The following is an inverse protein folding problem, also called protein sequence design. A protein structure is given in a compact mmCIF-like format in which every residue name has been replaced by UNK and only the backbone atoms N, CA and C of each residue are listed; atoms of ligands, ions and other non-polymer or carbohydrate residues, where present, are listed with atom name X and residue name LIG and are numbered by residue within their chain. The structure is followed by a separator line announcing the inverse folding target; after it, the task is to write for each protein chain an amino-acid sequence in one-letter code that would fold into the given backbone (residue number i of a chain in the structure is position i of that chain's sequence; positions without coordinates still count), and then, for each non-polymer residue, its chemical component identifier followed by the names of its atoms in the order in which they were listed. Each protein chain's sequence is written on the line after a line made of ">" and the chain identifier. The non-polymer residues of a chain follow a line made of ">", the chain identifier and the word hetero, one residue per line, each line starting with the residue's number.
data_IF_530254283735
#
_entry.id   IF_530254283735
#
_cell.length_a   1.000
_cell.length_b   1.000
_cell.length_c   1.000
_cell.angle_alpha   90.00
_cell.angle_beta   90.00
_cell.angle_gamma   90.00
#
_symmetry.space_group_name_H-M   'P 1'
#
loop_
_entity.id
_entity.type
_entity.pdbx_description
1 polymer ?
#
# COMPACT_ATOMS: atom_id res chain seq x y z
N UNK A 1 14.42 -54.06 -78.10
CA UNK A 1 14.68 -53.71 -79.58
C UNK A 1 14.41 -51.76 -79.32
N UNK A 2 15.54 -51.67 -80.16
CA UNK A 2 14.78 -50.20 -81.22
C UNK A 2 14.72 -49.21 -80.63
N UNK A 3 15.76 -47.93 -80.35
CA UNK A 3 16.42 -47.17 -81.30
C UNK A 3 15.57 -46.26 -81.04
N UNK A 4 16.51 -45.05 -80.46
CA UNK A 4 17.10 -43.56 -80.99
C UNK A 4 16.58 -42.77 -81.66
N UNK A 5 16.32 -41.20 -81.44
CA UNK A 5 17.39 -40.37 -82.05
C UNK A 5 17.02 -39.17 -81.21
N UNK A 6 17.98 -38.01 -81.72
CA UNK A 6 18.40 -37.30 -80.93
C UNK A 6 17.66 -36.10 -81.70
N UNK A 7 17.10 -34.65 -81.12
CA UNK A 7 17.70 -33.23 -81.93
C UNK A 7 17.60 -32.19 -80.78
N UNK A 8 18.86 -31.56 -80.47
CA UNK A 8 19.24 -30.49 -80.09
C UNK A 8 18.44 -29.41 -80.34
N UNK A 9 17.90 -28.57 -79.95
CA UNK A 9 17.90 -26.78 -80.06
C UNK A 9 18.21 -26.45 -78.63
N UNK A 10 18.86 -25.43 -79.20
CA UNK A 10 19.19 -24.19 -78.36
C UNK A 10 18.02 -22.70 -78.11
N UNK A 11 18.32 -22.07 -77.19
CA UNK A 11 17.40 -21.19 -77.07
C UNK A 11 17.29 -20.10 -76.02
N UNK A 12 17.72 -19.30 -75.31
CA UNK A 12 17.62 -18.31 -74.64
C UNK A 12 17.25 -18.24 -73.41
N UNK A 13 18.41 -17.36 -72.61
CA UNK A 13 18.24 -17.07 -70.84
C UNK A 13 17.38 -16.32 -71.15
N UNK A 14 16.41 -16.86 -70.03
CA UNK A 14 15.69 -15.34 -69.41
C UNK A 14 16.45 -15.48 -68.00
N UNK A 15 17.14 -14.35 -68.00
CA UNK A 15 17.60 -13.98 -66.56
C UNK A 15 15.91 -13.22 -65.69
N UNK A 16 15.34 -14.45 -64.65
CA UNK A 16 14.62 -13.96 -63.87
C UNK A 16 14.87 -13.16 -63.01
N UNK A 17 15.06 -11.58 -62.51
CA UNK A 17 14.95 -10.94 -61.87
C UNK A 17 14.22 -11.29 -60.41
N UNK A 18 15.02 -11.37 -59.04
CA UNK A 18 14.37 -12.11 -57.85
C UNK A 18 14.06 -10.39 -57.47
N UNK A 19 13.02 -10.62 -56.70
CA UNK A 19 12.16 -9.10 -56.29
C UNK A 19 13.11 -9.20 -54.92
N UNK A 20 13.21 -7.86 -54.61
CA UNK A 20 14.28 -7.68 -53.29
C UNK A 20 14.10 -8.17 -52.16
N UNK A 21 13.84 -8.98 -51.34
CA UNK A 21 14.09 -9.26 -49.91
C UNK A 21 13.38 -8.19 -49.26
N UNK A 22 12.31 -7.89 -48.61
CA UNK A 22 11.71 -6.98 -48.00
C UNK A 22 12.45 -7.65 -46.50
N UNK A 23 13.47 -6.45 -46.50
CA UNK A 23 14.03 -6.22 -45.11
C UNK A 23 13.13 -6.16 -44.30
N UNK A 24 12.93 -7.10 -43.32
CA UNK A 24 12.19 -7.15 -42.11
C UNK A 24 12.87 -6.16 -41.13
N UNK A 25 12.06 -5.26 -41.10
CA UNK A 25 12.61 -3.99 -39.74
C UNK A 25 12.25 -4.39 -38.87
N UNK A 26 13.52 -5.25 -38.21
CA UNK A 26 13.45 -5.38 -36.72
C UNK A 26 13.12 -3.88 -35.86
N UNK A 27 12.15 -3.78 -35.57
CA UNK A 27 11.98 -3.10 -34.30
C UNK A 27 12.83 -3.31 -33.53
N UNK A 28 13.74 -2.58 -33.47
CA UNK A 28 14.65 -2.39 -32.08
C UNK A 28 13.33 -2.27 -30.58
N UNK A 29 13.57 -2.54 -29.86
CA UNK A 29 13.08 -2.68 -28.54
C UNK A 29 13.25 -1.72 -27.55
N UNK A 30 11.69 -0.43 -28.04
CA UNK A 30 12.45 0.36 -27.14
C UNK A 30 12.57 2.14 -27.93
N UNK A 31 12.15 2.49 -28.83
CA UNK A 31 11.36 3.89 -29.06
C UNK A 31 10.83 4.17 -28.10
N UNK A 32 11.20 4.98 -26.84
CA UNK A 32 10.33 5.59 -26.16
C UNK A 32 9.32 6.08 -26.31
N UNK A 33 8.00 5.30 -26.40
CA UNK A 33 6.33 5.59 -26.65
C UNK A 33 6.01 6.52 -25.50
N UNK A 34 6.22 7.66 -25.36
CA UNK A 34 5.65 8.98 -24.09
C UNK A 34 4.38 8.24 -23.58
N UNK A 35 4.44 8.54 -22.60
CA UNK A 35 3.34 7.61 -21.02
C UNK A 35 2.28 8.56 -21.96
N UNK A 36 1.23 7.48 -22.33
CA UNK A 36 0.00 8.20 -22.93
C UNK A 36 -1.21 8.06 -21.98
N UNK A 37 -1.65 8.54 -20.61
CA UNK A 37 -2.44 8.10 -19.65
C UNK A 37 -3.95 8.06 -20.35
N UNK A 38 -3.96 8.76 -21.25
CA UNK A 38 -5.76 8.45 -21.88
C UNK A 38 -5.80 7.33 -22.74
N UNK A 39 -4.51 6.68 -23.70
CA UNK A 39 -4.59 5.74 -24.22
C UNK A 39 -5.46 4.10 -23.77
N UNK A 40 -5.02 4.12 -22.44
CA UNK A 40 -6.08 2.60 -21.47
C UNK A 40 -5.89 3.22 -20.20
N UNK A 41 -6.67 2.36 -19.45
CA UNK A 41 -7.12 2.71 -18.46
C UNK A 41 -5.62 2.77 -17.66
N UNK A 42 -5.35 3.72 -16.21
CA UNK A 42 -4.17 3.24 -15.18
C UNK A 42 -4.90 2.00 -14.03
N UNK A 43 -4.52 0.91 -14.04
CA UNK A 43 -4.67 0.49 -12.84
C UNK A 43 -4.06 0.87 -11.38
N UNK A 44 -4.64 1.10 -10.41
CA UNK A 44 -3.99 1.62 -9.20
C UNK A 44 -4.69 0.23 -8.37
N UNK A 45 -3.31 -0.75 -7.81
CA UNK A 45 -3.29 -1.67 -7.08
C UNK A 45 -3.66 -1.60 -5.70
N UNK A 46 -4.77 -1.43 -4.73
CA UNK A 46 -4.46 -1.72 -3.30
C UNK A 46 -4.65 -3.44 -2.70
N UNK A 47 -3.63 -3.23 -1.49
CA UNK A 47 -2.92 -4.40 -1.16
C UNK A 47 -4.28 -4.86 -0.14
N UNK A 48 -5.34 -4.13 -0.34
CA UNK A 48 -6.41 -5.05 0.81
C UNK A 48 -7.46 -5.03 0.06
N UNK A 49 -8.40 -5.78 0.52
CA UNK A 49 -9.50 -5.91 0.20
C UNK A 49 -10.07 -4.75 0.26
N UNK A 50 -11.43 -4.96 -0.56
CA UNK A 50 -12.64 -3.73 -0.65
C UNK A 50 -12.87 -3.43 0.64
N UNK A 51 -13.29 -1.82 0.96
CA UNK A 51 -13.56 -0.86 1.93
C UNK A 51 -12.90 -0.72 2.84
N UNK A 52 -11.21 -1.57 3.24
CA UNK A 52 -10.33 -1.05 3.71
C UNK A 52 -9.72 0.15 3.96
N UNK A 53 -9.07 0.59 4.54
CA UNK A 53 -8.29 1.70 4.88
C UNK A 53 -7.31 2.06 3.20
N UNK A 54 -6.39 1.24 3.19
CA UNK A 54 -5.88 1.25 1.76
C UNK A 54 -7.00 1.84 0.18
N UNK A 55 -8.13 0.39 0.36
CA UNK A 55 -9.07 0.48 -0.46
C UNK A 55 -9.33 2.12 -0.79
N UNK A 56 -10.21 2.36 0.59
CA UNK A 56 -10.51 3.49 0.56
C UNK A 56 -9.66 4.74 0.25
N UNK A 57 -8.32 4.83 0.35
CA UNK A 57 -7.74 5.70 0.28
C UNK A 57 -7.57 5.92 -1.51
N UNK A 58 -6.98 4.75 -2.26
CA UNK A 58 -6.92 4.71 -3.14
C UNK A 58 -7.62 5.44 -4.65
N UNK A 59 -9.77 5.17 -4.02
CA UNK A 59 -10.48 5.28 -4.47
C UNK A 59 -11.19 6.77 -4.41
N UNK A 60 -10.30 7.45 -3.11
CA UNK A 60 -10.79 9.01 -2.99
C UNK A 60 -9.72 9.54 -3.91
N UNK A 61 -8.17 8.72 -4.19
CA UNK A 61 -7.20 9.54 -5.24
C UNK A 61 -7.45 9.24 -6.74
N UNK A 62 -8.48 8.34 -6.83
CA UNK A 62 -8.27 7.49 -7.87
C UNK A 62 -8.93 8.73 -9.44
N UNK A 63 -9.96 9.49 -8.66
CA UNK A 63 -10.74 10.15 -9.62
C UNK A 63 -9.56 11.25 -9.85
N UNK A 64 -9.28 11.99 -8.73
CA UNK A 64 -8.28 13.19 -8.57
C UNK A 64 -6.70 13.18 -9.24
N UNK A 65 -6.45 11.68 -9.26
CA UNK A 65 -5.13 11.49 -9.83
C UNK A 65 -5.37 11.18 -11.86
N UNK A 66 -6.54 10.65 -11.72
CA UNK A 66 -7.43 11.21 -13.35
C UNK A 66 -7.30 12.34 -13.69
N UNK A 67 -7.92 13.52 -13.18
CA UNK A 67 -7.96 14.52 -13.49
C UNK A 67 -7.08 15.58 -13.74
N UNK A 68 -5.67 15.16 -13.03
CA UNK A 68 -4.48 15.90 -13.63
C UNK A 68 -3.49 15.26 -14.23
N UNK A 69 -4.33 14.25 -15.06
CA UNK A 69 -3.04 13.82 -15.83
C UNK A 69 -3.65 13.97 -17.35
N UNK A 70 -4.48 13.70 -18.23
CA UNK A 70 -4.70 13.86 -19.58
C UNK A 70 -6.43 14.00 -19.70
N UNK A 71 -6.97 15.13 -20.60
CA UNK A 71 -8.16 14.70 -20.69
C UNK A 71 -8.36 13.23 -21.68
N UNK A 72 -9.29 12.98 -20.58
CA UNK A 72 -9.90 11.57 -20.93
C UNK A 72 -9.34 9.91 -20.26
N UNK A 73 -8.18 10.29 -19.54
CA UNK A 73 -7.25 9.30 -18.69
C UNK A 73 -8.56 9.25 -17.48
N UNK A 74 -8.05 7.40 -17.57
CA UNK A 74 -9.32 6.68 -16.38
C UNK A 74 -7.72 6.10 -15.41
N UNK A 75 -8.45 6.08 -14.15
CA UNK A 75 -7.32 5.42 -12.93
C UNK A 75 -8.47 4.34 -12.32
N UNK A 76 -8.75 3.26 -12.33
CA UNK A 76 -9.57 2.02 -12.10
C UNK A 76 -8.61 1.81 -10.95
N UNK A 77 -9.48 1.23 -9.65
CA UNK A 77 -8.85 0.41 -8.27
C UNK A 77 -9.46 -0.69 -8.48
N UNK A 78 -7.73 -1.92 -8.23
CA UNK A 78 -7.65 -3.22 -8.36
C UNK A 78 -7.72 -3.72 -7.09
N UNK A 79 -8.21 -4.67 -6.30
CA UNK A 79 -7.94 -5.04 -5.21
C UNK A 79 -7.22 -6.51 -4.88
N UNK A 80 -6.07 -6.52 -4.72
CA UNK A 80 -5.33 -7.52 -4.54
C UNK A 80 -4.37 -8.13 -3.19
N UNK A 81 -5.46 -8.89 -2.25
CA UNK A 81 -5.06 -8.46 -0.46
C UNK A 81 -4.21 -9.58 -1.06
N UNK A 82 -3.38 -9.85 0.60
CA UNK A 82 -2.49 -10.91 0.80
C UNK A 82 -1.43 -10.30 1.46
N UNK A 83 -1.21 -11.13 2.82
CA UNK A 83 0.16 -10.92 3.34
C UNK A 83 0.52 -9.11 3.82
N UNK A 84 -0.41 -8.55 3.89
CA UNK A 84 -0.64 -7.07 4.36
C UNK A 84 0.23 -6.21 3.25
N UNK A 85 0.00 -6.73 1.93
CA UNK A 85 -0.32 -6.10 1.01
C UNK A 85 1.31 -6.64 -0.09
N UNK A 86 1.82 -7.58 0.92
CA UNK A 86 3.49 -8.30 0.13
C UNK A 86 2.93 -8.69 -1.43
N UNK A 87 1.83 -9.25 -1.44
CA UNK A 87 1.50 -10.05 -2.45
C UNK A 87 1.05 -9.69 -4.12
N UNK A 88 0.12 -8.11 -3.37
CA UNK A 88 0.14 -6.80 -4.17
C UNK A 88 1.62 -6.42 -5.00
N UNK A 89 2.87 -6.08 -3.72
CA UNK A 89 3.95 -5.42 -4.45
C UNK A 89 4.79 -6.48 -5.04
N UNK A 90 4.76 -7.54 -4.70
CA UNK A 90 5.28 -8.61 -5.23
C UNK A 90 5.07 -9.01 -6.95
N UNK A 91 3.58 -8.77 -7.13
CA UNK A 91 3.13 -8.98 -8.23
C UNK A 91 3.47 -7.44 -9.17
N UNK A 92 3.71 -6.49 -8.47
CA UNK A 92 3.66 -5.17 -9.31
C UNK A 92 5.21 -4.89 -9.60
N UNK A 93 5.88 -5.97 -9.06
CA UNK A 93 7.20 -5.10 -9.08
C UNK A 93 7.93 -5.53 -10.57
N UNK A 94 6.96 -6.73 -11.03
CA UNK A 94 6.48 -7.70 -12.30
C UNK A 94 6.01 -7.15 -14.08
N UNK A 95 5.31 -6.55 -13.45
CA UNK A 95 5.10 -5.50 -14.30
C UNK A 95 5.46 -4.64 -15.34
N UNK A 96 4.81 -4.11 -16.62
CA UNK A 96 5.49 -3.51 -17.42
C UNK A 96 5.71 -2.25 -16.69
N UNK A 97 6.90 -1.32 -16.74
CA UNK A 97 6.82 0.10 -16.33
C UNK A 97 6.42 1.37 -16.79
N UNK A 98 5.48 1.24 -17.71
CA UNK A 98 5.04 2.47 -18.63
C UNK A 98 4.28 3.18 -18.09
N UNK A 99 3.43 2.95 -17.18
CA UNK A 99 3.32 4.17 -16.18
C UNK A 99 1.25 3.71 -16.20
N UNK A 100 1.37 2.42 -16.15
CA UNK A 100 -0.46 2.38 -16.65
C UNK A 100 -0.51 0.66 -15.61
N UNK A 101 0.19 1.02 -15.11
CA UNK A 101 -0.06 -0.32 -13.56
C UNK A 101 1.30 0.29 -12.59
N UNK A 102 0.38 0.91 -11.41
CA UNK A 102 0.96 1.41 -9.80
C UNK A 102 0.09 1.14 -9.00
N UNK A 103 0.49 1.47 -8.03
CA UNK A 103 0.14 0.88 -6.39
C UNK A 103 0.21 1.78 -5.37
N UNK A 104 -1.11 1.70 -4.78
CA UNK A 104 -1.13 2.77 -3.30
C UNK A 104 -0.56 1.24 -2.22
N UNK A 105 0.57 1.48 -1.93
CA UNK A 105 1.31 0.66 -1.20
C UNK A 105 1.43 1.58 0.13
N UNK A 106 1.83 0.32 1.50
CA UNK A 106 1.63 1.20 2.79
C UNK A 106 3.01 0.61 3.69
N UNK A 107 3.11 1.28 4.70
CA UNK A 107 4.06 0.18 5.82
C UNK A 107 4.31 -1.04 6.02
N UNK A 108 3.33 -1.36 5.91
CA UNK A 108 3.21 -3.65 5.85
C UNK A 108 3.73 -3.52 4.81
N UNK A 109 3.81 -3.31 3.75
CA UNK A 109 4.55 -4.43 2.50
C UNK A 109 5.85 -3.23 2.18
N UNK A 110 5.90 -2.07 2.23
CA UNK A 110 7.47 -1.41 1.97
C UNK A 110 8.28 -1.30 2.95
N UNK A 111 7.72 -1.57 4.68
CA UNK A 111 8.64 -0.64 5.23
C UNK A 111 8.99 -2.37 6.58
N UNK A 112 8.00 -3.32 6.76
CA UNK A 112 7.61 -3.78 7.57
C UNK A 112 8.12 -5.22 7.14
N UNK A 113 7.56 -6.02 6.54
CA UNK A 113 8.08 -7.53 5.88
C UNK A 113 9.18 -7.19 5.67
N UNK A 114 10.27 -6.70 4.60
CA UNK A 114 11.32 -6.66 4.50
C UNK A 114 12.19 -7.00 5.86
N UNK A 115 11.63 -6.18 7.07
CA UNK A 115 12.64 -6.48 8.12
C UNK A 115 12.23 -7.43 8.91
N UNK A 116 10.94 -7.58 9.17
CA UNK A 116 10.17 -8.57 10.43
C UNK A 116 9.85 -9.57 9.74
N UNK A 117 9.37 -9.95 9.09
CA UNK A 117 9.14 -11.66 8.38
C UNK A 117 10.76 -12.34 8.12
N UNK A 118 10.40 -13.43 8.42
CA UNK A 118 11.21 -14.82 8.74
C UNK A 118 11.42 -15.18 7.66
N UNK A 119 12.30 -15.35 7.15
CA UNK A 119 12.83 -16.07 5.83
C UNK A 119 12.75 -14.97 4.18
N UNK A 120 12.37 -13.47 4.86
CA UNK A 120 12.29 -12.79 3.76
C UNK A 120 13.18 -12.78 2.46
N UNK A 121 12.46 -13.20 0.90
CA UNK A 121 13.10 -13.68 -0.35
C UNK A 121 12.46 -12.78 -1.33
N UNK A 122 11.52 -12.06 -1.00
CA UNK A 122 10.18 -11.31 -2.01
C UNK A 122 10.95 -10.19 -3.19
N UNK A 123 11.58 -8.98 -2.36
CA UNK A 123 11.46 -8.27 -2.87
C UNK A 123 12.57 -7.13 -1.93
N UNK A 124 13.32 -5.94 -2.30
CA UNK A 124 13.55 -5.08 -2.08
C UNK A 124 12.78 -3.59 -2.05
N UNK A 125 12.34 -2.91 -1.12
CA UNK A 125 11.09 -2.01 -1.04
C UNK A 125 11.79 -0.60 -1.45
N UNK A 126 12.99 -0.82 -1.27
CA UNK A 126 13.73 0.46 -2.16
C UNK A 126 14.05 0.26 -3.71
N UNK A 127 15.18 -0.58 -3.73
CA UNK A 127 15.57 -1.18 -4.93
C UNK A 127 14.49 -1.77 -6.20
N UNK A 128 13.10 -2.33 -6.20
CA UNK A 128 12.13 -3.10 -6.54
C UNK A 128 11.20 -2.24 -7.26
N UNK A 129 11.05 -1.08 -7.02
CA UNK A 129 10.23 -0.38 -6.89
C UNK A 129 10.82 1.25 -7.64
N UNK A 130 9.90 1.93 -8.31
CA UNK A 130 10.23 3.27 -8.67
C UNK A 130 8.80 3.67 -7.69
N UNK A 131 9.31 5.18 -6.83
CA UNK A 131 8.70 5.81 -5.78
C UNK A 131 8.17 7.13 -6.11
N UNK A 132 7.05 7.34 -6.59
CA UNK A 132 5.78 8.04 -7.28
C UNK A 132 5.58 9.17 -6.57
N UNK A 133 5.62 8.86 -5.28
CA UNK A 133 5.34 10.01 -3.98
C UNK A 133 4.53 9.71 -2.92
N UNK A 134 4.62 10.45 -1.85
CA UNK A 134 4.40 10.29 -0.56
C UNK A 134 3.20 10.48 -0.19
N UNK A 135 1.96 9.75 -0.12
CA UNK A 135 0.36 10.85 0.06
C UNK A 135 0.33 10.93 1.30
N UNK A 136 0.01 10.22 2.55
CA UNK A 136 0.50 10.41 3.85
C UNK A 136 0.64 10.05 4.53
N UNK A 137 0.64 10.11 6.40
CA UNK A 137 1.21 9.25 7.48
C UNK A 137 0.17 9.37 8.37
N UNK A 138 -0.41 9.09 8.49
CA UNK A 138 -2.07 8.93 9.32
C UNK A 138 -1.46 8.19 10.63
N UNK A 139 -2.18 8.49 11.31
CA UNK A 139 -2.44 7.92 12.96
C UNK A 139 -2.86 6.57 12.76
N UNK A 140 -2.43 5.44 13.60
CA UNK A 140 -3.55 4.32 13.69
C UNK A 140 -4.15 4.74 15.08
N UNK A 141 -5.54 4.21 15.11
CA UNK A 141 -6.17 4.15 16.68
C UNK A 141 -6.65 2.42 17.41
N UNK A 142 -6.35 2.76 18.72
CA UNK A 142 -6.68 1.93 19.72
C UNK A 142 -8.42 1.81 19.73
N UNK A 143 -8.79 0.67 19.08
CA UNK A 143 -10.13 0.35 19.30
C UNK A 143 -10.61 -0.99 20.27
N UNK A 144 -11.61 -0.61 21.26
CA UNK A 144 -12.24 -2.50 21.83
C UNK A 144 -13.50 -2.20 21.40
N UNK A 145 -14.20 -3.38 21.98
CA UNK A 145 -15.42 -3.72 21.85
C UNK A 145 -16.29 -2.66 22.82
N UNK A 146 -17.55 -2.66 22.98
CA UNK A 146 -18.51 -1.53 23.83
C UNK A 146 -18.33 -2.78 25.36
N UNK A 147 -18.77 -3.43 25.31
CA UNK A 147 -18.87 -4.26 26.51
C UNK A 147 -16.45 -4.92 27.08
N UNK A 148 -15.74 -4.67 26.60
CA UNK A 148 -14.62 -4.49 27.67
C UNK A 148 -14.13 -3.47 27.66
N UNK A 149 -14.26 -2.50 26.85
CA UNK A 149 -13.69 -0.40 26.91
C UNK A 149 -14.41 -0.56 28.72
N UNK A 150 -12.94 0.35 29.33
CA UNK A 150 -13.29 0.56 30.38
C UNK A 150 -14.19 2.14 30.47
N UNK A 151 -15.32 2.79 31.17
CA UNK A 151 -15.36 4.34 31.55
C UNK A 151 -14.41 5.27 30.36
N UNK A 152 -12.97 5.43 31.04
CA UNK A 152 -12.28 6.24 29.99
C UNK A 152 -11.02 5.39 29.40
N UNK A 153 -10.11 5.86 28.59
CA UNK A 153 -9.10 5.48 27.81
C UNK A 153 -8.41 5.35 28.62
N UNK A 154 -7.91 5.88 29.76
CA UNK A 154 -6.89 5.33 30.80
C UNK A 154 -6.89 4.21 31.42
N UNK A 155 -8.40 4.21 32.09
CA UNK A 155 -9.25 2.83 32.33
C UNK A 155 -8.70 1.76 31.31
N UNK A 156 -9.21 1.72 30.01
CA UNK A 156 -9.43 0.77 29.34
C UNK A 156 -7.70 0.49 29.00
N UNK A 157 -6.77 1.11 28.57
CA UNK A 157 -5.45 1.15 28.65
C UNK A 157 -4.81 0.25 30.22
N UNK A 158 -5.33 0.28 31.62
CA UNK A 158 -4.90 -0.28 32.52
C UNK A 158 -5.48 -1.55 32.39
N UNK A 159 -6.73 -1.65 32.22
CA UNK A 159 -7.52 -3.17 31.79
C UNK A 159 -6.58 -4.01 31.14
N UNK A 160 -5.69 -3.30 29.95
CA UNK A 160 -5.13 -3.94 29.26
C UNK A 160 -3.65 -4.72 29.80
N UNK A 161 -3.26 -3.79 30.43
CA UNK A 161 -2.02 -3.72 31.53
C UNK A 161 -2.31 -4.86 32.42
N UNK A 162 -3.41 -5.08 33.07
CA UNK A 162 -3.27 -6.17 34.25
C UNK A 162 -4.06 -7.08 33.66
N UNK A 163 -4.80 -7.42 32.79
CA UNK A 163 -5.32 -8.55 31.97
C UNK A 163 -3.63 -10.05 32.18
N UNK A 164 -4.49 -10.95 32.82
CA UNK A 164 -3.45 -12.08 32.89
C UNK A 164 -3.01 -12.49 30.98
N UNK A 165 -1.64 -12.20 30.81
CA UNK A 165 -1.06 -12.93 29.87
C UNK A 165 -1.76 -13.64 28.60
N UNK A 166 -1.86 -13.72 27.61
CA UNK A 166 -2.76 -14.39 27.04
C UNK A 166 -3.77 -14.45 26.52
N UNK A 167 -4.93 -14.02 27.54
CA UNK A 167 -5.95 -13.67 27.76
C UNK A 167 -6.78 -13.10 26.79
N UNK A 168 -6.27 -12.27 26.61
CA UNK A 168 -7.06 -11.34 25.92
C UNK A 168 -6.85 -11.52 24.17
N UNK A 169 -7.92 -11.59 23.48
CA UNK A 169 -7.33 -11.76 21.48
C UNK A 169 -7.83 -10.13 21.06
N UNK A 170 -6.94 -9.67 20.83
CA UNK A 170 -6.50 -8.68 19.13
C UNK A 170 -6.80 -8.92 18.14
N UNK A 171 -7.55 -7.92 17.31
CA UNK A 171 -7.58 -7.93 15.62
C UNK A 171 -6.74 -7.39 15.10
N UNK A 172 -6.42 -8.20 13.56
CA UNK A 172 -5.65 -7.21 12.95
C UNK A 172 -5.91 -7.13 11.40
N UNK A 173 -5.68 -6.64 10.63
CA UNK A 173 -5.78 -7.11 8.78
C UNK A 173 -5.01 -7.86 8.25
N UNK A 174 -4.52 -8.69 9.12
CA UNK A 174 -3.37 -9.73 8.60
C UNK A 174 -1.73 -9.94 9.28
N UNK A 175 -1.64 -10.71 9.16
CA UNK A 175 -0.12 -10.89 9.79
C UNK A 175 1.31 -10.31 9.04
N UNK A 176 1.78 -9.46 9.69
CA UNK A 176 2.83 -9.11 9.35
C UNK A 176 3.11 -7.76 8.48
N UNK A 177 1.62 -7.39 9.23
CA UNK A 177 1.09 -5.73 8.94
C UNK A 177 1.71 -4.78 9.98
N UNK A 178 1.35 -3.77 9.72
CA UNK A 178 1.40 -2.70 10.63
C UNK A 178 0.89 -2.73 11.81
N UNK A 179 -0.54 -2.95 12.02
CA UNK A 179 -1.49 -3.32 12.69
C UNK A 179 -0.78 -4.36 13.93
N UNK A 180 -0.13 -5.57 13.37
CA UNK A 180 -0.12 -6.39 13.87
C UNK A 180 1.43 -5.92 14.72
N UNK A 181 2.38 -4.78 14.59
CA UNK A 181 3.27 -4.76 14.66
C UNK A 181 3.05 -3.69 15.89
N UNK A 182 1.85 -2.84 15.56
CA UNK A 182 1.97 -1.51 16.48
C UNK A 182 1.21 -2.15 17.53
N UNK A 183 0.74 -3.24 18.06
CA UNK A 183 -0.24 -3.94 19.04
C UNK A 183 0.76 -4.59 19.67
N UNK A 184 1.80 -5.55 19.03
CA UNK A 184 3.07 -6.20 19.68
C UNK A 184 3.75 -4.93 20.93
N UNK A 185 3.94 -4.01 20.09
CA UNK A 185 5.22 -2.90 20.56
C UNK A 185 4.02 -2.49 21.65
N UNK A 186 2.82 -2.40 21.81
CA UNK A 186 2.17 -1.53 22.88
C UNK A 186 2.02 -2.93 23.95
N UNK A 187 1.82 -4.29 23.84
CA UNK A 187 1.78 -5.47 24.57
C UNK A 187 3.29 -5.52 25.07
N UNK A 188 4.54 -5.08 24.19
CA UNK A 188 5.79 -5.13 25.16
C UNK A 188 6.01 -3.61 25.85
N UNK A 189 5.35 -2.51 26.06
CA UNK A 189 5.52 -1.49 26.35
C UNK A 189 4.58 -1.41 27.92
N UNK A 190 3.42 -2.55 27.88
CA UNK A 190 2.38 -2.79 28.87
C UNK A 190 2.69 -4.12 30.33
N UNK A 191 4.18 -4.75 29.55
CA UNK A 191 4.35 -5.81 30.24
C UNK A 191 3.77 -7.11 29.88
N UNK A 192 2.82 -7.18 28.55
CA UNK A 192 1.82 -8.00 28.83
C UNK A 192 1.76 -9.04 27.00
N UNK A 193 1.48 -10.27 27.12
CA UNK A 193 0.79 -10.84 25.75
C UNK A 193 -0.56 -10.75 25.16
N UNK A 194 -0.93 -10.61 24.53
CA UNK A 194 -2.28 -10.92 23.77
C UNK A 194 -2.15 -11.97 22.62
N UNK A 195 -3.44 -12.11 22.43
CA UNK A 195 -3.51 -13.52 21.42
C UNK A 195 -4.02 -12.61 20.19
N UNK A 196 -3.22 -12.77 19.20
CA UNK A 196 -3.11 -12.46 17.57
C UNK A 196 -4.63 -13.35 17.17
N UNK A 197 -5.64 -12.75 16.28
CA UNK A 197 -6.69 -13.02 15.31
C UNK A 197 -6.46 -12.18 14.19
N UNK A 198 -5.56 -12.58 12.96
CA UNK A 198 -5.79 -12.08 11.90
C UNK A 198 -6.93 -12.18 10.61
N UNK A 199 -7.29 -11.05 10.51
CA UNK A 199 -8.18 -10.95 9.42
C UNK A 199 -7.73 -10.53 7.76
N UNK A 200 -8.48 -10.76 6.79
CA UNK A 200 -8.51 -10.14 5.36
C UNK A 200 -8.88 -9.09 5.49
N UNK A 201 -8.89 -7.75 6.05
CA UNK A 201 -9.07 -6.49 6.11
C UNK A 201 -9.10 -5.94 7.57
N UNK A 202 -9.20 -4.22 7.08
CA UNK A 202 -9.85 -3.76 7.96
C UNK A 202 -10.62 -3.79 8.73
N UNK A 203 -11.73 -3.72 7.29
CA UNK A 203 -13.60 -3.98 7.84
C UNK A 203 -13.63 -5.58 8.55
N UNK A 204 -13.12 -6.41 8.01
CA UNK A 204 -13.47 -7.56 8.81
C UNK A 204 -12.86 -7.70 10.10
N UNK A 205 -11.54 -6.75 10.87
CA UNK A 205 -11.22 -7.09 11.63
C UNK A 205 -12.01 -5.91 12.73
N UNK A 206 -12.76 -4.71 11.85
CA UNK A 206 -13.54 -3.82 12.94
C UNK A 206 -14.75 -4.44 13.43
N UNK A 207 -15.57 -5.65 12.25
CA UNK A 207 -16.78 -6.39 12.46
C UNK A 207 -16.53 -7.10 13.70
N UNK A 208 -15.07 -7.61 13.79
CA UNK A 208 -14.91 -8.59 14.50
C UNK A 208 -14.55 -8.05 16.39
N UNK A 209 -14.22 -6.88 16.29
CA UNK A 209 -14.19 -6.22 17.43
C UNK A 209 -15.65 -5.65 17.64
N UNK A 210 -16.57 -5.31 16.94
CA UNK A 210 -17.92 -4.90 17.17
C UNK A 210 -18.54 -5.99 17.80
N UNK A 211 -18.77 -7.20 17.49
CA UNK A 211 -19.08 -8.72 17.94
C UNK A 211 -18.69 -8.97 19.28
N UNK A 212 -17.26 -8.63 19.28
CA UNK A 212 -16.54 -9.17 20.46
C UNK A 212 -15.97 -10.47 20.60
N UNK A 213 -15.43 -11.00 19.21
CA UNK A 213 -14.72 -11.64 18.68
C UNK A 213 -13.27 -11.50 19.03
N UNK A 214 -13.26 -10.35 18.59
CA UNK A 214 -11.72 -9.75 19.34
C UNK A 214 -12.09 -8.59 20.13
N UNK A 215 -11.44 -8.56 21.72
CA UNK A 215 -11.84 -7.41 22.57
C UNK A 215 -11.42 -6.49 21.82
N UNK A 216 -10.12 -5.96 21.39
CA UNK A 216 -9.45 -4.84 21.44
C UNK A 216 -8.77 -4.68 19.67
N UNK A 217 -8.36 -3.80 19.30
CA UNK A 217 -7.29 -3.80 18.38
C UNK A 217 -6.52 -2.46 18.10
N UNK A 218 -5.51 -2.41 17.32
CA UNK A 218 -5.04 -1.26 16.88
C UNK A 218 -5.38 -1.01 15.19
N UNK A 219 -6.14 -0.25 14.72
CA UNK A 219 -6.64 0.02 13.24
C UNK A 219 -6.37 1.05 12.78
N UNK A 220 -6.36 1.30 11.17
CA UNK A 220 -6.20 2.28 11.02
C UNK A 220 -7.34 3.19 10.74
N UNK A 221 -7.27 4.66 11.13
CA UNK A 221 -8.90 5.52 11.33
C UNK A 221 -9.36 5.39 10.54
N UNK A 222 -9.57 5.27 9.09
CA UNK A 222 -10.00 5.28 7.70
C UNK A 222 -11.32 3.90 8.15
N UNK A 223 -10.21 2.65 8.70
CA UNK A 223 -11.26 1.60 8.58
C UNK A 223 -12.51 1.81 10.08
N UNK A 224 -11.68 2.20 11.36
CA UNK A 224 -12.18 2.59 12.59
C UNK A 224 -13.72 3.35 12.24
N UNK A 225 -13.25 4.60 11.09
CA UNK A 225 -14.02 5.75 11.38
C UNK A 225 -15.65 5.63 11.41
N UNK A 226 -16.12 4.70 10.62
CA UNK A 226 -17.62 4.44 10.53
C UNK A 226 -18.30 4.01 12.03
N UNK A 227 -17.64 2.77 12.52
CA UNK A 227 -17.86 1.92 13.63
C UNK A 227 -17.82 3.01 14.75
N UNK A 228 -16.39 3.34 15.19
CA UNK A 228 -16.43 4.33 15.98
C UNK A 228 -17.35 5.53 16.44
N UNK A 229 -17.69 6.36 15.21
CA UNK A 229 -18.91 7.72 15.00
C UNK A 229 -20.05 6.77 15.32
N UNK A 230 -20.16 6.02 14.59
CA UNK A 230 -21.83 5.18 15.44
C UNK A 230 -22.00 4.61 16.35
N UNK A 231 -20.46 4.63 17.57
CA UNK A 231 -21.13 4.35 18.83
C UNK A 231 -20.56 2.91 19.12
N UNK A 232 -20.60 1.69 17.66
CA UNK A 232 -20.71 0.37 17.69
C UNK A 232 -19.27 -0.71 17.93
N UNK A 233 -18.45 0.49 18.05
CA UNK A 233 -16.86 0.01 18.64
C UNK A 233 -16.73 1.66 19.46
N UNK A 234 -15.86 1.51 20.64
CA UNK A 234 -15.22 2.30 21.01
C UNK A 234 -13.59 2.59 20.91
N UNK A 235 -13.65 4.08 20.19
CA UNK A 235 -12.17 4.41 19.83
C UNK A 235 -11.57 5.06 21.55
N UNK A 236 -10.66 4.07 21.64
CA UNK A 236 -9.59 4.56 22.92
C UNK A 236 -8.60 5.53 23.02
N UNK A 237 -7.98 5.64 22.01
CA UNK A 237 -6.82 6.43 21.81
C UNK A 237 -6.10 6.00 20.28
N UNK A 238 -5.60 7.61 19.93
CA UNK A 238 -4.75 7.26 18.63
C UNK A 238 -3.27 6.78 19.02
N UNK A 239 -2.56 6.78 18.26
CA UNK A 239 -0.89 6.43 17.94
C UNK A 239 -0.10 7.27 17.77
N UNK A 240 -0.66 8.72 17.43
CA UNK A 240 0.44 9.86 16.94
C UNK A 240 0.58 10.33 18.35
N UNK A 241 1.75 11.71 17.95
CA UNK A 241 2.09 12.60 18.72
C UNK A 241 0.85 13.39 19.65
N UNK A 242 0.22 13.46 18.64
CA UNK A 242 -1.24 14.38 18.63
C UNK A 242 -2.64 14.05 18.52
N UNK A 243 -3.46 14.33 18.70
CA UNK A 243 -4.94 14.12 18.44
C UNK A 243 -4.90 14.42 17.42
N UNK A 244 -5.73 13.48 16.70
CA UNK A 244 -6.07 13.60 15.18
C UNK A 244 -7.61 14.56 15.10
N UNK A 245 -7.24 15.65 14.03
CA UNK A 245 -7.88 16.59 13.66
C UNK A 245 -9.75 16.44 13.89
N UNK A 246 -9.81 15.14 13.36
CA UNK A 246 -11.19 14.70 13.08
C UNK A 246 -11.84 13.83 14.51
N UNK A 247 -10.74 13.82 15.38
CA UNK A 247 -11.00 13.27 16.67
C UNK A 247 -10.00 13.79 18.15
N UNK A 248 -10.84 14.75 18.28
CA UNK A 248 -10.60 15.84 19.21
C UNK A 248 -10.42 15.50 20.44
N UNK A 249 -11.39 14.77 20.82
CA UNK A 249 -11.93 14.03 22.05
C UNK A 249 -11.29 12.54 22.29
N UNK A 250 -10.48 12.16 21.37
CA UNK A 250 -9.90 10.69 21.46
C UNK A 250 -8.18 11.13 21.72
N UNK A 251 -7.81 10.66 23.08
CA UNK A 251 -6.16 11.27 23.12
C UNK A 251 -5.44 10.12 22.99
N UNK A 252 -4.26 10.40 22.80
CA UNK A 252 -2.99 9.81 22.23
C UNK A 252 -2.64 8.63 23.36
N UNK A 253 -2.28 7.76 22.93
CA UNK A 253 -1.54 6.80 24.03
C UNK A 253 -1.20 7.37 25.19
N UNK A 254 0.28 8.11 24.79
CA UNK A 254 0.97 8.83 25.61
C UNK A 254 0.39 9.68 26.60
N UNK A 255 -1.23 10.55 26.25
CA UNK A 255 -1.68 10.63 27.72
C UNK A 255 -3.03 10.19 28.38
N UNK A 256 -2.73 8.26 27.30
CA UNK A 256 -3.82 7.14 28.25
C UNK A 256 -2.61 6.34 29.10
N UNK A 257 -1.73 6.86 29.60
CA UNK A 257 -1.19 5.96 30.25
C UNK A 257 0.13 4.85 29.81
N UNK A 258 0.34 4.96 28.46
CA UNK A 258 1.56 4.69 27.96
C UNK A 258 2.79 5.80 27.34
N UNK A 259 3.43 6.12 28.22
CA UNK A 259 4.32 7.44 27.88
C UNK A 259 5.24 7.13 26.65
N UNK A 260 5.33 8.11 25.70
CA UNK A 260 5.90 8.32 24.78
C UNK A 260 5.95 6.98 23.77
N UNK A 261 4.51 6.51 23.75
CA UNK A 261 4.08 5.83 23.09
C UNK A 261 4.06 6.26 21.05
N UNK A 262 4.26 6.40 20.22
CA UNK A 262 4.32 7.18 18.84
C UNK A 262 4.80 5.52 17.94
N UNK A 263 3.50 5.58 16.99
CA UNK A 263 3.27 4.27 16.03
C UNK A 263 2.51 5.02 14.94
N UNK A 264 3.47 5.69 13.59
CA UNK A 264 2.17 6.47 12.44
C UNK A 264 2.68 5.42 11.41
N UNK A 265 1.91 5.21 10.77
CA UNK A 265 1.52 4.80 9.38
C UNK A 265 1.86 5.54 8.09
N UNK A 266 2.27 4.84 6.75
CA UNK A 266 2.43 5.55 5.67
C UNK A 266 1.55 5.14 4.31
N UNK A 267 1.46 6.09 3.90
CA UNK A 267 0.70 5.46 2.28
C UNK A 267 1.59 6.31 1.12
N UNK A 268 2.14 5.77 -0.11
CA UNK A 268 2.89 5.91 -1.03
C UNK A 268 2.35 5.38 -2.47
N UNK A 269 2.75 6.08 -3.69
CA UNK A 269 2.50 5.37 -4.78
C UNK A 269 3.98 5.46 -5.33
N UNK A 270 3.44 4.03 -5.51
CA UNK A 270 4.94 3.16 -6.46
C UNK A 270 4.56 2.70 -8.10
N UNK A 271 5.32 2.88 -8.61
CA UNK A 271 5.06 1.80 -9.78
C UNK A 271 6.02 0.69 -9.80
N UNK A 272 6.18 -0.28 -11.21
CA UNK A 272 7.47 -1.43 -11.24
C UNK A 272 8.76 -0.51 -11.19
N UNK A 273 9.53 -1.58 -11.18
CA UNK A 273 10.91 -1.10 -11.41
C UNK A 273 11.68 -0.18 -12.95
N UNK A 274 12.48 0.27 -13.05
CA UNK A 274 12.92 1.33 -14.09
C UNK A 274 11.68 1.91 -14.72
N UNK A 275 10.52 2.63 -14.25
CA UNK A 275 9.82 3.56 -15.22
C UNK A 275 10.45 4.41 -15.94
N UNK A 276 9.78 4.60 -16.89
CA UNK A 276 10.62 5.45 -17.80
C UNK A 276 10.04 7.32 -16.96
N UNK A 277 11.19 7.97 -16.98
CA UNK A 277 11.10 9.72 -16.36
C UNK A 277 10.07 10.33 -16.74
N UNK A 278 9.78 10.11 -17.81
CA UNK A 278 8.58 10.89 -18.36
C UNK A 278 7.44 10.28 -17.82
N UNK A 279 6.71 8.98 -17.96
CA UNK A 279 6.58 8.54 -16.73
C UNK A 279 5.63 8.60 -15.53
N UNK A 280 6.89 8.30 -14.86
CA UNK A 280 7.43 8.21 -13.15
C UNK A 280 7.28 9.69 -13.14
N UNK A 281 7.72 11.10 -13.52
CA UNK A 281 7.22 12.56 -13.39
C UNK A 281 6.01 12.98 -14.00
N UNK A 282 5.48 12.35 -14.64
CA UNK A 282 3.25 12.73 -15.02
C UNK A 282 2.68 12.18 -13.62
N UNK A 283 2.78 11.14 -13.28
CA UNK A 283 2.68 10.49 -12.48
C UNK A 283 2.64 11.38 -10.91
N UNK A 284 3.90 11.59 -10.96
CA UNK A 284 3.96 12.38 -9.41
C UNK A 284 3.73 13.78 -9.72
N UNK A 285 3.41 14.76 -10.82
CA UNK A 285 2.94 15.91 -11.25
C UNK A 285 1.90 15.87 -10.63
N UNK A 286 0.62 14.59 -11.09
CA UNK A 286 -1.02 14.46 -10.82
C UNK A 286 -1.24 14.43 -9.57
N UNK A 287 -0.27 13.05 -8.77
CA UNK A 287 -0.12 13.08 -7.71
C UNK A 287 -0.03 14.48 -6.37
N UNK A 288 0.96 15.01 -6.74
CA UNK A 288 0.84 16.38 -6.36
C UNK A 288 0.19 17.42 -6.32
N UNK A 289 -0.36 17.52 -7.62
CA UNK A 289 -1.75 18.56 -7.93
C UNK A 289 -2.86 17.82 -6.93
N UNK A 290 -3.20 16.47 -6.97
CA UNK A 290 -4.15 16.12 -6.30
C UNK A 290 -4.19 16.23 -5.24
N UNK A 291 -3.50 16.18 -4.09
CA UNK A 291 -2.64 16.44 -2.72
C UNK A 291 -2.79 17.47 -3.18
N UNK A 292 -2.86 18.71 -3.55
CA UNK A 292 -3.05 20.60 -2.93
C UNK A 292 -4.56 20.87 -2.93
N UNK A 293 -5.33 19.94 -3.63
CA UNK A 293 -6.94 20.20 -3.68
C UNK A 293 -7.34 19.80 -2.40
N UNK A 294 -7.67 21.25 -1.84
CA UNK A 294 -8.82 20.92 -0.27
C UNK A 294 -9.75 20.06 -0.32
N UNK A 295 -10.16 20.12 -1.40
CA UNK A 295 -11.47 19.38 -1.55
C UNK A 295 -11.57 18.06 -1.53
N UNK A 296 -10.23 17.15 -1.78
CA UNK A 296 -9.73 16.16 -1.57
C UNK A 296 -9.76 15.90 -0.61
N UNK A 297 -8.52 16.80 0.28
CA UNK A 297 -7.66 16.62 1.46
C UNK A 297 -9.11 16.63 2.63
N UNK A 298 -9.63 17.30 2.54
CA UNK A 298 -10.90 17.16 3.12
C UNK A 298 -11.78 15.92 3.35
N UNK A 299 -11.79 15.59 2.23
CA UNK A 299 -12.52 13.99 2.11
C UNK A 299 -11.56 13.37 2.54
N UNK A 300 -10.03 13.60 2.31
CA UNK A 300 -9.08 12.06 3.09
C UNK A 300 -8.98 12.41 4.20
N UNK A 301 -9.27 13.70 4.91
CA UNK A 301 -9.29 14.15 6.55
C UNK A 301 -10.49 12.92 7.25
N UNK A 302 -11.64 13.61 6.59
CA UNK A 302 -12.49 12.83 6.92
C UNK A 302 -13.13 11.28 6.80
N UNK A 303 -12.01 10.81 5.89
CA UNK A 303 -12.67 9.17 6.01
C UNK A 303 -11.11 9.03 7.20
N UNK A 304 -10.63 10.05 7.65
CA UNK A 304 -9.34 9.41 8.52
C UNK A 304 -7.94 8.71 8.01
N UNK A 305 -7.48 9.90 7.05
CA UNK A 305 -6.19 9.77 6.33
C UNK A 305 -5.70 11.07 6.34
N UNK A 306 -4.51 11.45 6.92
CA UNK A 306 -3.57 12.47 6.47
C UNK A 306 -2.95 12.70 5.13
N UNK A 307 -2.81 14.32 4.84
CA UNK A 307 -2.42 14.04 3.75
C UNK A 307 -1.00 14.50 3.63
N UNK A 308 0.02 14.29 2.51
CA UNK A 308 1.26 15.05 2.87
C UNK A 308 1.14 16.73 2.52
N UNK A 309 2.10 17.07 2.86
CA UNK A 309 2.15 18.76 1.92
C UNK A 309 3.33 19.34 2.40
N UNK A 310 4.42 18.27 2.52
CA UNK A 310 5.96 19.08 2.26
C UNK A 310 6.66 18.39 1.23
N UNK A 311 7.30 18.93 0.81
CA UNK A 311 8.37 18.38 -0.96
C UNK A 311 8.02 16.82 -1.22
N UNK A 312 7.68 16.80 -2.19
CA UNK A 312 7.21 15.61 -2.70
C UNK A 312 7.10 14.78 -3.98
N UNK A 313 8.68 15.35 -4.45
CA UNK A 313 8.92 14.92 -5.70
C UNK A 313 9.20 13.41 -5.22
N UNK A 314 10.24 12.71 -6.57
CA UNK A 314 10.17 11.56 -6.97
C UNK A 314 11.45 11.21 -5.83
N UNK A 315 12.64 12.23 -5.65
CA UNK A 315 13.23 11.65 -5.07
C UNK A 315 13.34 11.89 -3.45
N UNK A 316 12.32 12.78 -3.23
CA UNK A 316 11.98 13.23 -1.86
C UNK A 316 11.15 11.48 -1.36
N UNK A 317 10.15 11.29 -2.45
CA UNK A 317 9.65 9.95 -1.98
C UNK A 317 10.40 8.55 -1.79
N UNK A 318 11.57 8.54 -2.59
CA UNK A 318 12.48 7.84 -2.53
C UNK A 318 13.30 7.42 -1.04
N UNK A 319 13.84 9.04 -0.78
CA UNK A 319 14.50 9.63 0.43
C UNK A 319 13.05 9.25 1.41
N UNK A 320 12.78 9.18 1.26
CA UNK A 320 11.15 8.78 2.47
C UNK A 320 10.93 7.32 2.93
N UNK A 321 11.05 6.72 2.14
CA UNK A 321 11.08 5.22 1.77
C UNK A 321 12.38 4.34 2.51
N UNK A 322 13.50 4.97 2.12
CA UNK A 322 14.63 4.86 2.76
C UNK A 322 14.78 5.13 4.31
N UNK A 323 14.39 6.26 4.45
CA UNK A 323 14.51 6.66 5.99
C UNK A 323 13.38 5.79 6.78
N UNK A 324 11.91 5.36 6.26
CA UNK A 324 10.83 4.33 7.08
C UNK A 324 11.66 3.07 7.10
N UNK A 325 12.20 2.14 5.97
CA UNK A 325 12.67 0.85 6.04
C UNK A 325 13.98 1.00 7.06
N UNK A 326 14.92 1.66 7.14
CA UNK A 326 16.04 1.63 8.42
C UNK A 326 14.95 1.75 9.65
N UNK A 327 14.39 2.77 9.78
CA UNK A 327 13.41 2.94 10.88
C UNK A 327 12.59 2.15 11.60
N UNK A 328 11.90 1.31 10.89
CA UNK A 328 11.57 0.26 11.28
C UNK A 328 12.41 -1.21 11.39
N UNK A 329 13.27 -1.14 10.66
CA UNK A 329 14.54 -1.84 10.74
C UNK A 329 14.81 -1.89 12.66
N UNK A 330 15.08 -0.65 12.38
CA UNK A 330 15.55 -0.68 14.35
C UNK A 330 14.36 -0.75 14.90
N UNK A 331 12.99 -0.26 14.76
CA UNK A 331 12.41 -0.73 15.65
C UNK A 331 11.87 -2.22 16.05
N UNK A 332 12.06 -3.35 14.96
CA UNK A 332 12.28 -4.52 14.81
C UNK A 332 13.35 -5.16 15.40
N UNK A 333 14.35 -4.71 15.44
CA UNK A 333 15.43 -4.81 16.59
C UNK A 333 15.32 -4.60 17.28
N UNK A 334 14.59 -3.96 17.92
CA UNK A 334 14.63 -3.24 19.51
C UNK A 334 13.67 -4.14 20.06
N UNK A 335 12.51 -4.52 19.23
CA UNK A 335 11.07 -4.74 20.57
C UNK A 335 11.55 -6.24 20.06
N UNK A 336 12.54 -6.71 18.74
CA UNK A 336 12.82 -8.87 18.84
C UNK A 336 11.06 -9.31 18.10
N UNK A 337 10.43 -8.11 17.82
CA UNK A 337 9.41 -9.18 16.97
C UNK A 337 9.86 -9.67 15.56
N UNK A 338 9.52 -10.88 15.39
CA UNK A 338 9.43 -11.75 13.87
C UNK A 338 8.30 -11.85 13.58
N UNK A 339 7.90 -12.03 12.49
CA UNK A 339 6.65 -12.49 11.94
C UNK A 339 6.59 -13.81 11.13
N UNK A 340 5.75 -14.39 11.09
CA UNK A 340 5.63 -15.64 10.66
C UNK A 340 4.61 -15.74 9.52
N UNK A 341 4.79 -15.77 8.06
CA UNK A 341 3.84 -15.79 6.81
C UNK A 341 2.44 -16.49 7.12
#
# INVERSE_FOLDING_TARGET
>A
MRRRLFLAAAGAGALAAAPPAARGQTQAPGAAQGFAPAARPITLVSGYSPGGSTDIAARLLADRLAAHLDPGAKVVVENRPGMSGVIAADWLRRQTPDGHTIMLAETGSHAIASNAMVGWDKYDPVADFTHLGVIGTPPLILVANNAFAAATPAATVAKLREAPRGTLTYATSGVGGILHLATEMLAQRLGTQFVHVPYRSGAQMMQAIHTGEAQFGIAALASANAMVRDGLARGVAVTGTERFPTYPDTPTLSESGVPGFEFTHFYILVGPPGMAPAAAGALNRALVASLREDALRDRMLAAGHDTRRAPNGLAEARAFIEREVERYREVVRRTGVRLEA
#
